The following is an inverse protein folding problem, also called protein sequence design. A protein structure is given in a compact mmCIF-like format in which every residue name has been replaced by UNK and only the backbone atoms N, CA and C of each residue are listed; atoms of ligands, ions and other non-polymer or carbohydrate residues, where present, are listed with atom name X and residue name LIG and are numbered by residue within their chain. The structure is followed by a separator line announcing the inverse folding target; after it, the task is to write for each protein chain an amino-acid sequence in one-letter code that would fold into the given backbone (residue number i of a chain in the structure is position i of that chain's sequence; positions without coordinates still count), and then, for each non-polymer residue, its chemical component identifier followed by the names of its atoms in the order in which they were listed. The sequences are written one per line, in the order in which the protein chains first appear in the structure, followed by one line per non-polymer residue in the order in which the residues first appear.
data_IF_185111222066
#
_entry.id   IF_185111222066
#
_cell.length_a   1.000
_cell.length_b   1.000
_cell.length_c   1.000
_cell.angle_alpha   90.00
_cell.angle_beta   90.00
_cell.angle_gamma   90.00
#
_symmetry.space_group_name_H-M   'P 1'
#
loop_
_entity.id
_entity.type
_entity.pdbx_description
1 polymer ?
#
# COMPACT_ATOMS: atom_id res chain seq x y z
N UNK A 1 -33.02 14.42 -34.42
CA UNK A 1 -34.42 14.24 -33.78
C UNK A 1 -34.52 14.45 -32.42
N UNK A 2 -35.51 15.61 -31.53
CA UNK A 2 -34.91 16.05 -30.57
C UNK A 2 -35.69 15.25 -29.29
N UNK A 3 -35.03 14.48 -28.06
CA UNK A 3 -35.15 14.38 -27.01
C UNK A 3 -36.00 15.52 -26.37
N UNK A 4 -37.39 15.37 -25.29
CA UNK A 4 -37.87 16.41 -24.71
C UNK A 4 -37.35 16.17 -23.37
N UNK A 5 -36.36 17.45 -22.38
CA UNK A 5 -36.55 17.80 -21.41
C UNK A 5 -37.64 17.74 -20.63
N UNK A 6 -37.49 17.18 -19.28
CA UNK A 6 -38.55 17.11 -18.32
C UNK A 6 -38.29 18.47 -17.10
N UNK A 7 -38.93 19.40 -17.54
CA UNK A 7 -39.13 20.44 -16.24
C UNK A 7 -40.09 20.10 -15.46
N UNK A 8 -39.88 19.86 -13.88
CA UNK A 8 -41.06 20.21 -12.57
C UNK A 8 -41.41 21.31 -12.54
N UNK A 9 -42.18 21.74 -12.50
CA UNK A 9 -42.79 23.19 -11.53
C UNK A 9 -43.40 22.78 -10.74
N UNK A 10 -43.09 23.52 -9.75
CA UNK A 10 -43.85 23.31 -7.98
C UNK A 10 -44.15 24.80 -8.47
N UNK A 11 -45.58 24.96 -8.18
CA UNK A 11 -46.28 25.77 -7.59
C UNK A 11 -47.03 26.06 -6.43
N UNK A 12 -46.34 27.66 -6.16
CA UNK A 12 -46.90 28.42 -4.90
C UNK A 12 -48.28 28.55 -4.70
N UNK A 13 -48.63 28.27 -3.29
CA UNK A 13 -49.86 28.03 -2.70
C UNK A 13 -49.88 28.90 -1.38
N UNK A 14 -50.12 30.44 -1.07
CA UNK A 14 -50.37 30.96 -0.14
C UNK A 14 -51.76 30.95 0.25
N UNK A 15 -51.84 30.74 1.66
CA UNK A 15 -52.55 31.01 2.32
C UNK A 15 -52.22 31.11 3.77
N UNK A 16 -52.05 32.26 4.43
CA UNK A 16 -53.77 32.81 4.74
C UNK A 16 -54.20 33.13 6.25
N UNK A 17 -53.07 33.43 7.22
CA UNK A 17 -53.98 33.80 8.61
C UNK A 17 -54.71 33.07 9.97
N UNK A 18 -54.56 33.16 10.90
CA UNK A 18 -55.31 33.88 11.66
C UNK A 18 -54.28 33.28 13.03
N UNK A 19 -54.13 34.31 13.62
CA UNK A 19 -53.52 34.74 14.98
C UNK A 19 -55.00 34.66 15.74
N UNK A 20 -54.01 33.85 16.91
CA UNK A 20 -55.02 33.68 18.29
C UNK A 20 -54.22 33.63 18.81
N UNK A 21 -54.33 35.01 20.12
CA UNK A 21 -54.05 35.25 21.51
C UNK A 21 -54.32 34.48 22.43
N UNK A 22 -53.96 33.45 23.12
CA UNK A 22 -53.81 32.92 24.63
C UNK A 22 -52.93 33.45 24.89
N UNK A 23 -52.77 34.44 26.33
CA UNK A 23 -51.83 34.33 27.57
C UNK A 23 -51.64 33.38 28.24
N UNK A 24 -50.40 32.82 28.51
CA UNK A 24 -49.87 31.81 29.47
C UNK A 24 -49.00 32.30 29.72
N UNK A 25 -48.95 32.73 30.79
CA UNK A 25 -47.83 33.37 32.32
C UNK A 25 -46.72 33.19 31.92
N UNK A 26 -45.92 33.65 31.65
CA UNK A 26 -44.54 33.65 31.52
C UNK A 26 -43.92 33.96 32.69
N UNK A 27 -43.66 32.88 33.58
CA UNK A 27 -42.52 32.90 34.70
C UNK A 27 -41.42 32.51 34.27
N UNK A 28 -40.21 34.07 34.81
CA UNK A 28 -38.96 34.08 33.99
C UNK A 28 -38.59 32.45 34.28
N UNK A 29 -38.55 31.73 34.08
CA UNK A 29 -37.57 31.45 33.98
C UNK A 29 -36.07 32.09 33.35
N UNK A 30 -35.27 31.80 35.33
CA UNK A 30 -34.16 31.94 35.15
C UNK A 30 -33.18 31.15 34.13
N UNK A 31 -33.00 31.66 32.62
CA UNK A 31 -32.42 31.29 31.75
C UNK A 31 -30.61 31.25 32.61
N UNK A 32 -30.16 29.82 33.16
CA UNK A 32 -28.93 29.70 34.15
C UNK A 32 -28.21 30.10 32.59
N UNK A 33 -27.37 31.30 32.94
CA UNK A 33 -26.34 31.04 32.07
C UNK A 33 -25.39 30.32 32.45
N UNK A 34 -25.21 29.09 31.71
CA UNK A 34 -24.48 28.42 32.73
C UNK A 34 -23.04 28.95 32.13
N UNK A 35 -22.22 28.93 33.40
CA UNK A 35 -20.97 29.58 33.81
C UNK A 35 -20.23 29.00 32.93
N UNK A 36 -19.39 29.25 31.59
CA UNK A 36 -18.50 28.88 31.16
C UNK A 36 -17.65 27.98 31.53
N UNK A 37 -17.02 27.13 31.85
CA UNK A 37 -16.07 25.90 32.71
C UNK A 37 -14.83 26.39 32.18
N UNK A 38 -13.71 26.31 32.90
CA UNK A 38 -12.60 26.84 32.06
C UNK A 38 -11.80 25.94 31.12
N UNK A 39 -12.34 24.54 31.06
CA UNK A 39 -12.58 23.61 30.35
C UNK A 39 -13.17 23.92 28.93
N UNK A 40 -14.81 24.21 28.94
CA UNK A 40 -14.88 25.12 28.11
C UNK A 40 -14.28 25.44 26.96
N UNK A 41 -13.87 26.94 28.42
CA UNK A 41 -13.17 27.87 27.45
C UNK A 41 -11.90 27.64 26.83
N UNK A 42 -11.23 26.27 26.98
CA UNK A 42 -10.31 26.18 26.76
C UNK A 42 -10.07 25.35 25.46
N UNK A 43 -11.44 24.32 25.24
CA UNK A 43 -11.80 23.62 24.21
C UNK A 43 -12.47 24.90 22.97
N UNK A 44 -13.42 25.53 23.15
CA UNK A 44 -13.95 26.69 22.27
C UNK A 44 -12.78 27.11 21.21
N UNK A 45 -11.35 27.73 22.52
CA UNK A 45 -10.99 28.75 21.89
C UNK A 45 -9.62 27.98 21.40
N UNK A 46 -9.38 26.79 21.53
CA UNK A 46 -8.33 25.96 21.48
C UNK A 46 -8.44 24.84 20.76
N UNK A 47 -9.24 23.86 20.79
CA UNK A 47 -9.60 23.00 20.29
C UNK A 47 -10.62 22.57 18.88
N UNK A 48 -11.20 23.75 19.64
CA UNK A 48 -12.68 24.21 18.13
C UNK A 48 -12.63 24.62 16.96
N UNK A 49 -10.92 25.54 16.78
CA UNK A 49 -10.04 25.57 15.49
C UNK A 49 -9.51 25.12 14.99
N UNK A 50 -9.19 24.02 15.41
CA UNK A 50 -8.18 22.63 15.03
C UNK A 50 -9.38 21.59 14.25
N UNK A 51 -10.31 21.44 14.96
CA UNK A 51 -11.64 20.85 14.47
C UNK A 51 -12.22 21.64 13.12
N UNK A 52 -12.57 22.83 13.17
CA UNK A 52 -12.93 23.76 11.86
C UNK A 52 -12.06 23.76 10.61
N UNK A 53 -10.58 23.60 11.20
CA UNK A 53 -9.64 24.04 10.24
C UNK A 53 -9.72 22.94 9.05
N UNK A 54 -9.74 23.61 8.00
CA UNK A 54 -9.62 22.81 6.26
C UNK A 54 -8.65 21.71 5.95
N UNK A 55 -7.43 22.43 6.92
CA UNK A 55 -6.10 21.90 6.71
C UNK A 55 -6.17 20.37 7.43
N UNK A 56 -5.37 19.12 6.87
CA UNK A 56 -5.23 18.20 7.67
C UNK A 56 -4.42 18.20 9.00
N UNK A 57 -4.65 17.64 9.90
CA UNK A 57 -4.13 17.43 11.05
C UNK A 57 -2.18 16.55 11.32
N UNK A 58 -1.90 16.83 12.52
CA UNK A 58 -0.58 16.09 12.22
C UNK A 58 -0.65 14.87 12.23
N UNK A 59 -1.66 13.96 12.01
CA UNK A 59 -1.96 12.34 12.28
C UNK A 59 -1.37 12.28 10.52
N UNK A 60 -2.09 12.79 9.46
CA UNK A 60 -1.66 12.65 8.28
C UNK A 60 -0.40 12.54 8.16
N UNK A 61 0.57 13.07 9.04
CA UNK A 61 1.86 12.47 9.23
C UNK A 61 2.21 10.67 8.72
N UNK A 62 1.89 10.07 9.61
CA UNK A 62 2.09 9.32 9.69
C UNK A 62 1.44 7.95 9.06
N UNK A 63 -0.31 8.34 9.01
CA UNK A 63 -0.75 8.00 8.09
C UNK A 63 -1.46 8.67 6.76
N UNK A 64 -1.44 7.76 5.33
CA UNK A 64 -1.92 8.00 4.32
C UNK A 64 -3.24 8.72 4.09
N UNK A 65 -3.84 7.88 4.84
CA UNK A 65 -5.36 8.14 4.75
C UNK A 65 -6.05 7.91 5.88
N UNK A 66 -7.53 7.95 5.98
CA UNK A 66 -8.56 7.68 7.21
C UNK A 66 -8.37 7.46 8.49
N UNK A 67 -7.36 8.56 8.74
CA UNK A 67 -7.14 9.17 10.29
C UNK A 67 -6.74 10.68 10.49
N UNK A 68 -7.67 11.44 11.03
CA UNK A 68 -7.80 12.91 11.27
C UNK A 68 -7.97 12.88 13.01
N UNK A 69 -6.74 13.46 13.38
CA UNK A 69 -7.22 14.17 14.80
C UNK A 69 -8.83 14.43 15.08
N UNK A 70 -9.40 15.13 14.05
CA UNK A 70 -10.70 15.81 14.03
C UNK A 70 -11.82 14.37 14.60
N UNK A 71 -11.13 13.21 14.41
CA UNK A 71 -12.09 12.19 14.26
C UNK A 71 -12.33 12.08 15.80
N UNK A 72 -11.43 12.17 16.40
CA UNK A 72 -11.22 12.14 18.07
C UNK A 72 -12.36 13.32 18.74
N UNK A 73 -12.91 14.53 17.67
CA UNK A 73 -13.93 15.63 18.47
C UNK A 73 -15.31 15.37 18.12
N UNK A 74 -16.24 15.39 19.16
CA UNK A 74 -17.50 15.46 19.11
C UNK A 74 -18.17 16.91 19.48
N UNK A 75 -19.35 17.48 19.47
CA UNK A 75 -19.81 18.55 18.74
C UNK A 75 -19.66 18.80 20.27
N UNK A 76 -19.36 18.81 21.79
CA UNK A 76 -19.19 19.10 22.65
C UNK A 76 -17.54 18.89 23.64
N UNK A 77 -17.69 19.52 24.75
CA UNK A 77 -15.99 19.47 25.48
C UNK A 77 -16.28 18.60 26.14
N UNK A 78 -17.78 18.41 26.68
CA UNK A 78 -18.25 16.71 27.25
C UNK A 78 -18.32 15.88 27.24
N UNK A 79 -18.91 15.54 25.60
CA UNK A 79 -19.00 14.75 24.87
C UNK A 79 -17.69 14.13 24.77
N UNK A 80 -16.66 14.99 24.12
CA UNK A 80 -15.25 14.84 23.54
C UNK A 80 -14.54 13.89 24.79
N UNK A 81 -14.98 14.68 26.19
CA UNK A 81 -13.70 14.73 26.74
C UNK A 81 -14.45 12.59 27.40
N UNK A 82 -15.63 12.69 27.67
CA UNK A 82 -15.89 11.41 28.21
C UNK A 82 -15.79 10.56 27.24
N UNK A 83 -15.79 10.76 25.78
CA UNK A 83 -15.55 9.35 25.46
C UNK A 83 -14.32 9.19 25.15
N UNK A 84 -13.44 10.50 25.00
CA UNK A 84 -11.80 9.77 24.99
C UNK A 84 -11.27 9.08 26.70
N UNK A 85 -11.87 9.22 27.35
CA UNK A 85 -11.90 8.85 28.97
C UNK A 85 -12.43 7.52 28.76
N UNK A 86 -13.71 7.11 28.47
CA UNK A 86 -13.62 5.95 28.38
C UNK A 86 -13.30 4.73 27.11
N UNK A 87 -12.84 5.61 26.01
CA UNK A 87 -11.95 4.86 25.06
C UNK A 87 -10.71 4.75 25.78
N UNK A 88 -10.15 4.85 26.51
CA UNK A 88 -8.95 5.08 27.55
C UNK A 88 -7.98 5.56 26.67
N UNK A 89 -8.18 7.00 26.13
CA UNK A 89 -7.35 7.97 25.49
C UNK A 89 -7.04 9.08 26.39
N UNK A 90 -7.49 8.93 27.31
CA UNK A 90 -7.06 10.23 28.31
C UNK A 90 -7.17 9.15 29.75
N UNK A 91 -6.00 10.05 30.21
CA UNK A 91 -5.64 8.97 31.91
C UNK A 91 -5.96 10.02 33.21
N UNK A 92 -7.22 10.01 33.47
CA UNK A 92 -7.59 11.16 34.20
C UNK A 92 -6.84 11.46 35.79
N UNK A 93 -6.16 10.58 35.96
CA UNK A 93 -4.91 10.20 36.75
C UNK A 93 -3.63 10.88 36.86
N UNK A 94 -3.36 10.77 35.69
CA UNK A 94 -1.86 11.10 35.25
C UNK A 94 -2.65 12.01 33.43
N UNK A 95 -2.90 12.97 33.70
CA UNK A 95 -3.33 13.74 32.27
C UNK A 95 -2.45 14.06 31.24
N UNK A 96 -0.73 13.97 31.66
CA UNK A 96 -0.04 14.26 30.98
C UNK A 96 0.62 12.99 30.42
N UNK A 97 0.09 12.19 30.64
CA UNK A 97 0.08 10.69 29.91
C UNK A 97 -0.83 10.12 29.30
N UNK A 98 -1.51 10.89 28.95
CA UNK A 98 -2.97 10.69 28.73
C UNK A 98 -2.47 9.93 26.96
N UNK A 99 -3.13 8.88 25.92
CA UNK A 99 -2.57 8.28 25.13
C UNK A 99 -2.52 9.10 23.93
N UNK A 100 -3.89 9.85 24.00
CA UNK A 100 -3.91 10.87 22.64
C UNK A 100 -2.93 11.99 22.50
N UNK A 101 -2.36 12.29 23.49
CA UNK A 101 -1.06 13.29 23.50
C UNK A 101 0.37 12.36 22.85
N UNK A 102 0.06 11.12 23.28
CA UNK A 102 1.33 9.96 23.08
C UNK A 102 1.01 9.76 21.65
N UNK A 103 0.02 9.88 21.20
CA UNK A 103 -0.49 9.39 19.50
C UNK A 103 0.23 11.24 19.10
N UNK A 104 -0.53 12.00 19.34
CA UNK A 104 -0.21 13.49 18.63
C UNK A 104 1.39 13.62 18.19
N UNK A 105 2.38 13.30 19.38
CA UNK A 105 3.30 13.34 19.49
C UNK A 105 4.36 12.20 18.66
N UNK A 106 3.87 11.27 18.18
CA UNK A 106 4.11 10.17 17.52
C UNK A 106 5.11 10.63 16.16
N UNK A 107 4.88 11.98 15.96
CA UNK A 107 5.12 12.46 14.35
C UNK A 107 6.83 12.83 14.50
N UNK A 108 7.41 13.14 15.65
CA UNK A 108 8.76 13.34 16.21
C UNK A 108 9.61 12.06 15.96
N UNK A 109 9.02 10.68 16.02
CA UNK A 109 9.81 9.66 15.75
C UNK A 109 9.74 9.29 14.07
N UNK A 110 9.44 10.01 13.26
CA UNK A 110 9.25 9.88 11.92
C UNK A 110 10.49 9.61 11.06
N UNK A 111 10.53 8.79 9.97
CA UNK A 111 12.14 8.85 9.56
C UNK A 111 12.31 9.75 8.90
N UNK A 112 11.39 10.71 8.11
CA UNK A 112 11.54 12.09 7.32
C UNK A 112 11.48 12.62 8.04
N UNK A 113 12.77 13.40 8.10
CA UNK A 113 13.30 14.71 8.48
C UNK A 113 12.64 16.30 7.89
N UNK A 114 12.01 16.05 6.41
CA UNK A 114 11.16 17.26 5.97
C UNK A 114 9.92 17.04 6.51
N UNK A 115 9.35 15.48 6.84
CA UNK A 115 7.67 15.23 7.15
C UNK A 115 7.91 16.15 8.62
N UNK A 116 8.72 15.35 9.47
CA UNK A 116 8.94 16.24 10.76
C UNK A 116 8.49 17.94 10.14
N UNK A 117 9.58 18.44 10.54
CA UNK A 117 9.46 19.37 10.18
C UNK A 117 8.38 20.44 9.65
N UNK A 118 7.74 19.98 8.69
CA UNK A 118 6.65 20.24 8.06
C UNK A 118 5.16 20.26 9.00
N UNK A 119 5.08 19.29 9.54
CA UNK A 119 4.08 18.86 10.47
C UNK A 119 4.32 19.02 12.42
N UNK A 120 5.76 19.96 11.90
CA UNK A 120 6.32 20.44 13.89
C UNK A 120 5.15 21.42 14.76
N UNK A 121 5.24 22.38 13.79
CA UNK A 121 4.46 23.63 14.11
C UNK A 121 2.70 23.48 14.35
N UNK A 122 1.98 22.22 13.68
CA UNK A 122 1.05 22.23 13.54
C UNK A 122 0.97 20.82 14.83
N UNK A 123 1.79 20.10 14.83
CA UNK A 123 1.60 18.82 15.97
C UNK A 123 1.89 19.34 16.99
N UNK A 124 2.98 20.51 17.38
CA UNK A 124 3.01 21.15 18.78
C UNK A 124 1.50 22.09 18.91
N UNK A 125 1.03 22.88 18.25
CA UNK A 125 -0.46 23.71 18.40
C UNK A 125 -1.64 22.59 19.04
N UNK A 126 -1.10 21.20 18.35
CA UNK A 126 -2.26 20.42 18.65
C UNK A 126 -2.31 19.20 19.99
N UNK A 127 -0.86 19.44 20.08
CA UNK A 127 -0.29 19.15 21.61
C UNK A 127 -0.85 19.90 22.91
N UNK A 128 -0.45 21.06 22.52
CA UNK A 128 -0.51 22.15 23.57
C UNK A 128 -2.13 22.63 23.39
N UNK A 129 -2.87 22.13 22.83
CA UNK A 129 -4.56 22.76 23.05
C UNK A 129 -5.17 21.07 23.77
N UNK A 130 -4.57 20.04 23.24
CA UNK A 130 -4.75 18.75 23.89
C UNK A 130 -4.89 18.87 24.94
N UNK A 131 -3.13 19.35 25.22
CA UNK A 131 -2.42 19.20 26.67
C UNK A 131 -3.77 19.70 27.69
N UNK A 132 -3.72 21.01 27.62
CA UNK A 132 -3.89 22.27 28.40
C UNK A 132 -5.64 21.73 28.32
N UNK A 133 -6.71 21.36 27.53
CA UNK A 133 -7.55 20.89 27.68
C UNK A 133 -7.96 19.97 28.88
N UNK A 134 -7.41 18.95 28.18
CA UNK A 134 -7.55 17.60 28.98
C UNK A 134 -7.05 17.93 30.48
N UNK A 135 -6.01 18.63 30.79
CA UNK A 135 -6.02 19.19 32.32
C UNK A 135 -6.81 19.80 32.91
N UNK A 136 -7.40 20.84 32.12
CA UNK A 136 -8.91 21.26 32.80
C UNK A 136 -9.92 20.94 33.01
N UNK A 137 -10.07 19.74 32.24
CA UNK A 137 -11.17 18.41 32.27
C UNK A 137 -11.15 17.40 33.48
N UNK A 138 -9.92 17.35 33.64
CA UNK A 138 -9.13 16.15 34.73
C UNK A 138 -9.79 17.16 36.05
N UNK A 139 -9.16 18.61 36.27
CA UNK A 139 -9.69 19.03 37.13
C UNK A 139 -11.46 19.61 37.59
N UNK A 140 -12.06 19.10 36.85
CA UNK A 140 -13.50 19.00 36.78
C UNK A 140 -13.67 18.12 37.32
N UNK A 141 -14.46 18.36 39.11
CA UNK A 141 -14.85 16.48 39.63
C UNK A 141 -15.96 15.86 38.78
N UNK A 142 -16.97 17.15 38.93
CA UNK A 142 -18.28 16.79 37.75
C UNK A 142 -18.19 16.09 36.89
N UNK A 143 -17.54 16.61 35.95
CA UNK A 143 -17.16 16.02 34.50
C UNK A 143 -16.18 15.01 34.06
N UNK A 144 -15.24 14.34 35.48
CA UNK A 144 -14.82 13.50 35.71
C UNK A 144 -15.44 11.92 36.26
N UNK A 145 -16.33 12.71 37.29
CA UNK A 145 -17.48 11.50 37.85
C UNK A 145 -19.10 11.51 36.72
N UNK A 146 -18.87 12.15 35.82
CA UNK A 146 -19.82 12.07 35.16
C UNK A 146 -19.96 11.23 34.20
N UNK A 147 -21.10 10.40 34.31
CA UNK A 147 -21.40 8.59 33.03
C UNK A 147 -21.61 9.20 31.68
N UNK A 148 -20.46 8.55 30.67
CA UNK A 148 -20.74 8.89 29.61
C UNK A 148 -22.66 8.09 29.31
N UNK A 149 -23.35 9.06 28.11
CA UNK A 149 -24.73 8.48 27.63
C UNK A 149 -24.43 6.87 27.09
N UNK A 150 -25.32 6.71 27.42
CA UNK A 150 -25.45 5.13 26.82
C UNK A 150 -25.07 4.85 25.74
N UNK A 151 -25.80 6.04 24.53
CA UNK A 151 -25.26 6.05 23.34
C UNK A 151 -24.23 7.07 22.95
N UNK A 152 -23.05 6.85 23.25
CA UNK A 152 -22.07 7.48 22.52
C UNK A 152 -21.85 7.25 20.99
N UNK A 153 -21.75 8.39 20.24
CA UNK A 153 -21.01 8.38 18.79
C UNK A 153 -19.39 7.75 19.30
N UNK A 154 -19.45 6.50 18.31
CA UNK A 154 -17.61 6.02 18.59
C UNK A 154 -17.14 7.09 17.87
N UNK A 155 -16.05 7.20 18.73
CA UNK A 155 -14.53 8.03 18.47
C UNK A 155 -13.74 7.40 17.82
N UNK A 156 -13.16 8.44 16.96
CA UNK A 156 -11.68 8.27 16.16
C UNK A 156 -12.09 7.42 15.00
N UNK A 157 -11.71 7.28 13.91
CA UNK A 157 -11.47 6.98 12.77
C UNK A 157 -13.15 6.18 12.56
N UNK A 158 -13.89 7.04 11.28
CA UNK A 158 -14.76 5.62 11.03
C UNK A 158 -14.38 4.72 10.45
N UNK A 159 -13.13 4.15 9.77
CA UNK A 159 -12.96 2.95 9.48
C UNK A 159 -12.55 1.85 10.38
N UNK A 160 -12.46 0.65 10.12
CA UNK A 160 -12.01 -0.12 10.73
C UNK A 160 -10.63 -0.39 10.80
N UNK A 161 -9.75 -0.65 12.35
CA UNK A 161 -8.83 -0.47 12.84
C UNK A 161 -7.44 -1.29 11.69
N UNK A 162 -8.25 -2.79 11.00
CA UNK A 162 -7.27 -3.19 10.21
C UNK A 162 -6.99 -1.85 8.95
N UNK A 163 -7.75 -1.13 8.62
CA UNK A 163 -7.80 -0.66 7.15
C UNK A 163 -6.84 0.27 7.49
N UNK A 164 -6.96 1.28 9.17
CA UNK A 164 -6.36 2.20 8.94
C UNK A 164 -5.08 1.97 9.33
N UNK A 165 -4.49 0.36 10.00
CA UNK A 165 -3.64 0.08 10.45
C UNK A 165 -2.74 0.17 8.87
N UNK A 166 -3.18 -0.87 7.64
CA UNK A 166 -2.95 -1.44 6.39
C UNK A 166 -2.51 0.20 5.41
N UNK A 167 -3.13 1.41 5.84
CA UNK A 167 -2.66 2.87 5.34
C UNK A 167 -1.51 3.47 5.96
N UNK A 168 -1.36 3.00 7.14
CA UNK A 168 0.26 3.59 7.46
C UNK A 168 1.62 3.31 6.89
N UNK A 169 2.22 5.10 7.16
CA UNK A 169 3.61 5.22 5.92
C UNK A 169 4.43 3.61 5.79
N UNK A 170 4.79 3.59 7.24
CA UNK A 170 5.17 1.88 7.52
C UNK A 170 5.27 0.79 6.79
N UNK A 171 4.11 0.21 6.95
CA UNK A 171 3.49 -0.61 6.22
C UNK A 171 3.73 -0.50 4.52
N UNK A 172 3.34 0.39 4.03
CA UNK A 172 3.58 1.33 2.43
C UNK A 172 4.38 0.97 2.11
N UNK A 173 6.02 1.56 3.01
CA UNK A 173 6.77 1.21 3.08
C UNK A 173 7.55 0.01 2.42
N UNK A 174 6.94 -0.83 3.91
CA UNK A 174 7.42 -2.65 3.90
C UNK A 174 7.40 -3.27 2.84
N UNK A 175 5.78 -3.01 2.44
CA UNK A 175 5.38 -3.64 1.22
C UNK A 175 5.99 -2.83 -0.26
N UNK A 176 6.40 -1.87 -0.62
CA UNK A 176 7.24 -1.24 -1.24
C UNK A 176 8.37 -1.69 -1.56
N UNK A 177 9.33 -2.22 0.10
CA UNK A 177 10.38 -2.52 -0.10
C UNK A 177 10.65 -4.38 -0.50
N UNK A 178 9.55 -4.97 -0.31
CA UNK A 178 9.13 -6.21 -0.65
C UNK A 178 8.81 -6.73 -2.39
N UNK A 179 8.23 -5.51 -2.63
CA UNK A 179 7.22 -6.15 -3.99
C UNK A 179 7.91 -5.10 -4.83
N UNK A 180 8.60 -3.63 -5.23
CA UNK A 180 9.04 -3.34 -5.71
C UNK A 180 11.00 -3.14 -5.09
N UNK A 181 11.29 -2.53 -4.32
CA UNK A 181 13.00 -2.14 -3.84
C UNK A 181 13.70 -3.75 -4.31
N UNK A 182 12.71 -4.76 -3.66
CA UNK A 182 13.45 -6.22 -3.94
C UNK A 182 13.97 -6.62 -5.55
N UNK A 183 13.00 -5.74 -6.25
CA UNK A 183 12.93 -5.98 -8.14
C UNK A 183 14.28 -5.14 -9.02
N UNK A 184 14.54 -3.89 -8.01
CA UNK A 184 15.55 -3.25 -8.46
C UNK A 184 16.99 -3.51 -9.40
N UNK A 185 17.43 -4.58 -8.77
CA UNK A 185 18.84 -5.74 -9.77
C UNK A 185 18.01 -5.70 -11.35
N UNK A 186 17.31 -5.98 -11.58
CA UNK A 186 16.49 -6.08 -13.25
C UNK A 186 16.91 -4.65 -13.84
N UNK A 187 16.94 -3.75 -13.55
CA UNK A 187 17.49 -2.39 -13.89
C UNK A 187 18.69 -2.00 -13.50
N UNK A 188 19.62 -2.77 -13.23
CA UNK A 188 21.15 -2.97 -12.97
C UNK A 188 21.24 -3.08 -14.38
N UNK A 189 22.87 -2.04 -14.60
CA UNK A 189 23.49 -1.15 -13.77
C UNK A 189 22.69 0.57 -14.24
N UNK A 190 21.80 0.04 -14.62
CA UNK A 190 21.10 1.42 -15.69
C UNK A 190 20.60 2.50 -14.15
N UNK A 191 19.94 2.01 -13.48
CA UNK A 191 19.17 3.09 -12.41
C UNK A 191 19.30 2.71 -11.12
N UNK A 192 20.79 1.76 -10.65
CA UNK A 192 20.77 1.48 -9.52
C UNK A 192 22.10 2.10 -8.67
N UNK A 193 22.67 3.21 -8.76
CA UNK A 193 24.05 4.01 -8.88
C UNK A 193 24.75 3.19 -7.65
N UNK A 194 24.08 3.08 -6.38
CA UNK A 194 24.55 2.65 -5.13
C UNK A 194 24.76 0.92 -5.06
N UNK A 195 24.44 0.76 -5.98
CA UNK A 195 24.98 -1.14 -6.41
C UNK A 195 26.13 -1.36 -7.54
N UNK A 196 26.48 -0.27 -7.34
CA UNK A 196 27.89 -0.23 -8.74
C UNK A 196 29.18 0.01 -7.15
N UNK A 197 29.63 -1.77 -6.78
CA UNK A 197 30.41 -1.31 -6.08
C UNK A 197 32.37 -1.18 -6.90
N UNK A 198 32.74 0.53 -6.42
CA UNK A 198 33.79 0.48 -7.26
C UNK A 198 35.13 -0.90 -6.78
N UNK A 199 35.17 -1.41 -6.17
CA UNK A 199 35.97 -2.36 -5.37
C UNK A 199 35.83 -3.50 -6.21
N UNK A 200 34.64 -3.76 -7.10
CA UNK A 200 34.52 -5.05 -7.68
C UNK A 200 34.80 -4.45 -9.09
N UNK A 201 35.96 -5.59 -9.36
CA UNK A 201 36.39 -5.07 -11.00
C UNK A 201 35.39 -5.75 -12.63
N UNK A 202 34.50 -6.56 -11.59
CA UNK A 202 33.01 -6.60 -12.83
C UNK A 202 32.49 -5.51 -12.90
N UNK A 203 32.21 -4.61 -12.12
CA UNK A 203 31.50 -2.98 -11.90
C UNK A 203 32.29 -2.38 -12.92
N UNK A 204 33.57 -1.97 -13.01
CA UNK A 204 34.36 -1.30 -14.25
C UNK A 204 33.15 -0.89 -15.25
N UNK A 205 32.95 -1.79 -15.95
CA UNK A 205 31.83 -2.02 -17.53
C UNK A 205 30.67 -1.10 -16.91
N UNK A 206 29.88 -1.65 -15.62
CA UNK A 206 28.47 -1.14 -15.76
C UNK A 206 28.56 0.56 -14.86
N UNK A 207 29.85 0.76 -14.35
CA UNK A 207 30.08 2.27 -13.51
C UNK A 207 30.47 3.16 -14.96
N UNK A 208 30.97 3.01 -16.14
CA UNK A 208 31.01 3.40 -17.41
C UNK A 208 30.35 4.08 -18.10
N UNK A 209 28.76 2.67 -18.07
CA UNK A 209 27.99 3.03 -18.93
C UNK A 209 27.00 3.56 -17.70
N UNK A 210 26.69 3.71 -16.62
CA UNK A 210 26.12 4.60 -15.84
C UNK A 210 26.40 5.67 -16.31
N UNK A 211 27.82 6.51 -16.11
CA UNK A 211 28.18 7.70 -15.93
C UNK A 211 27.43 8.09 -17.44
N UNK A 212 27.75 7.40 -18.49
CA UNK A 212 27.60 7.38 -19.93
C UNK A 212 25.96 8.10 -20.07
N UNK A 213 25.55 7.24 -19.35
CA UNK A 213 23.57 7.45 -18.97
C UNK A 213 22.89 8.88 -18.37
N UNK A 214 24.02 8.93 -16.82
CA UNK A 214 23.43 10.17 -16.67
C UNK A 214 24.21 11.49 -17.31
N UNK A 215 25.27 11.55 -18.04
CA UNK A 215 25.55 12.47 -18.54
C UNK A 215 24.65 13.16 -19.74
N UNK A 216 23.96 11.83 -20.65
CA UNK A 216 23.06 11.76 -21.58
C UNK A 216 21.71 11.97 -21.17
N UNK A 217 21.49 11.28 -19.86
CA UNK A 217 19.50 11.57 -19.90
C UNK A 217 19.67 12.14 -18.46
N UNK A 218 20.59 12.41 -17.73
CA UNK A 218 20.42 13.44 -16.33
C UNK A 218 20.39 12.59 -15.16
N UNK A 219 19.93 13.35 -13.72
CA UNK A 219 20.01 12.42 -12.46
C UNK A 219 18.24 11.58 -12.36
N UNK A 220 17.42 12.00 -13.58
CA UNK A 220 16.43 10.50 -13.91
C UNK A 220 16.96 9.27 -13.93
N UNK A 221 18.27 9.14 -14.48
CA UNK A 221 18.93 7.64 -14.33
C UNK A 221 18.63 7.17 -13.06
N UNK A 222 19.44 8.13 -11.73
CA UNK A 222 19.42 7.36 -10.33
C UNK A 222 17.45 7.19 -9.86
N UNK A 223 17.05 6.08 -10.72
CA UNK A 223 15.78 6.46 -10.08
C UNK A 223 15.37 5.37 -8.79
N UNK A 224 16.44 4.47 -8.39
CA UNK A 224 16.49 3.59 -7.15
C UNK A 224 17.96 4.69 -6.63
N UNK A 225 17.64 4.71 -5.15
CA UNK A 225 18.34 5.21 -4.20
C UNK A 225 19.00 4.04 -3.00
N UNK A 226 20.08 4.99 -2.49
CA UNK A 226 20.66 3.99 -1.51
C UNK A 226 19.48 3.04 -0.40
N UNK A 227 18.90 3.69 -0.24
CA UNK A 227 17.27 3.11 1.04
C UNK A 227 16.00 2.89 0.03
N UNK A 228 15.12 2.06 0.19
CA UNK A 228 13.88 1.74 -0.11
C UNK A 228 13.02 3.10 0.20
N UNK A 229 13.32 3.61 1.05
CA UNK A 229 12.43 5.14 1.76
C UNK A 229 13.00 6.46 1.12
N UNK A 230 14.38 6.50 0.72
CA UNK A 230 14.81 7.78 0.02
C UNK A 230 13.95 7.33 -1.35
N UNK A 231 14.33 6.20 -2.19
CA UNK A 231 13.35 5.66 -3.69
C UNK A 231 11.94 6.36 -3.54
N UNK A 232 11.42 5.71 -2.56
CA UNK A 232 9.58 5.52 -2.57
C UNK A 232 9.34 7.17 -2.76
N UNK A 233 10.14 7.99 -1.75
CA UNK A 233 9.65 9.50 -1.62
C UNK A 233 10.00 10.28 -3.35
N UNK A 234 11.40 9.70 -3.49
CA UNK A 234 11.73 10.24 -4.94
C UNK A 234 11.23 10.01 -5.88
N UNK A 235 10.46 8.31 -6.41
CA UNK A 235 9.27 8.21 -7.50
C UNK A 235 7.98 8.38 -7.16
N UNK A 236 7.20 9.11 -5.35
CA UNK A 236 6.26 9.85 -5.34
C UNK A 236 6.76 11.32 -5.55
N UNK A 237 7.42 12.11 -4.96
CA UNK A 237 7.82 13.44 -5.93
C UNK A 237 7.90 13.90 -7.42
N UNK A 238 8.47 12.54 -8.02
CA UNK A 238 8.23 13.08 -9.12
C UNK A 238 7.23 12.09 -10.21
N UNK A 239 6.29 11.38 -9.72
CA UNK A 239 5.12 11.71 -10.38
C UNK A 239 4.07 12.41 -10.06
N UNK A 240 3.91 12.98 -8.72
CA UNK A 240 3.48 14.70 -9.13
C UNK A 240 4.12 16.05 -9.64
N UNK A 241 5.44 15.60 -10.42
CA UNK A 241 5.59 16.84 -10.98
C UNK A 241 5.71 16.74 -12.80
N UNK A 242 4.98 15.68 -12.77
CA UNK A 242 4.27 15.19 -14.37
C UNK A 242 3.31 16.02 -14.48
N UNK A 243 3.65 16.91 -15.79
CA UNK A 243 2.09 17.22 -16.18
C UNK A 243 2.29 17.20 -18.02
N UNK A 244 1.04 17.11 -18.47
CA UNK A 244 0.82 17.14 -19.90
C UNK A 244 0.84 15.42 -20.48
N UNK A 245 1.01 14.60 -21.39
CA UNK A 245 0.68 13.95 -21.97
C UNK A 245 1.32 12.10 -21.59
N UNK A 246 2.24 12.43 -20.85
CA UNK A 246 3.29 11.35 -20.52
C UNK A 246 3.01 10.59 -19.22
N UNK A 247 3.19 9.58 -18.91
CA UNK A 247 2.71 8.85 -18.16
C UNK A 247 3.26 9.21 -17.15
N UNK A 248 3.02 9.15 -15.40
CA UNK A 248 3.67 9.41 -14.31
C UNK A 248 4.31 8.07 -13.82
N UNK A 249 5.67 8.28 -13.24
CA UNK A 249 6.23 7.06 -12.71
C UNK A 249 5.46 6.22 -11.98
N UNK A 250 4.40 6.72 -10.65
CA UNK A 250 3.62 6.17 -10.33
C UNK A 250 2.23 6.77 -10.49
N UNK A 251 1.38 5.88 -11.27
CA UNK A 251 -0.18 6.77 -12.02
C UNK A 251 -1.16 6.14 -11.26
N UNK A 252 -2.03 7.02 -9.64
CA UNK A 252 -2.88 6.69 -9.08
C UNK A 252 -3.98 6.22 -9.67
N UNK A 253 -4.16 7.16 -11.13
CA UNK A 253 -5.65 6.49 -11.77
C UNK A 253 -5.76 5.15 -12.71
N UNK A 254 -4.34 4.58 -13.15
CA UNK A 254 -4.48 3.79 -13.98
C UNK A 254 -3.28 2.81 -13.35
N UNK A 255 -2.49 1.93 -12.13
CA UNK A 255 -2.20 1.83 -11.54
C UNK A 255 -1.06 0.44 -12.99
N UNK A 256 -1.44 0.22 -14.08
CA UNK A 256 -0.54 -0.74 -15.12
C UNK A 256 0.12 0.35 -15.91
N UNK A 257 -0.76 1.80 -16.02
CA UNK A 257 0.22 2.80 -16.79
C UNK A 257 1.18 3.40 -16.35
N UNK A 258 1.64 3.01 -14.88
CA UNK A 258 3.02 3.79 -14.47
C UNK A 258 4.11 3.26 -15.33
N UNK A 259 5.22 4.82 -15.20
CA UNK A 259 6.18 3.99 -16.32
C UNK A 259 7.17 3.25 -15.24
N UNK A 260 6.97 2.96 -13.86
CA UNK A 260 8.02 2.02 -12.80
C UNK A 260 7.54 0.61 -13.60
N UNK A 261 6.23 0.20 -13.99
CA UNK A 261 5.96 -0.97 -14.79
C UNK A 261 6.08 -1.25 -16.37
N UNK A 262 5.36 0.10 -16.86
CA UNK A 262 5.76 -0.09 -18.47
C UNK A 262 7.18 -0.07 -18.84
N UNK A 263 8.32 0.85 -18.62
CA UNK A 263 9.48 1.05 -19.18
C UNK A 263 10.02 -0.48 -19.40
N UNK A 264 10.50 -1.16 -17.82
CA UNK A 264 11.14 -2.47 -17.72
C UNK A 264 10.15 -3.26 -18.82
N UNK A 265 8.99 -3.16 -19.44
CA UNK A 265 8.17 -4.16 -19.96
C UNK A 265 8.00 -3.88 -21.41
N UNK A 266 8.73 -2.99 -22.02
CA UNK A 266 8.41 -2.19 -23.18
C UNK A 266 10.43 -2.44 -24.28
N UNK A 267 9.73 -2.26 -25.29
CA UNK A 267 10.85 -2.66 -26.09
C UNK A 267 11.72 -1.58 -26.75
N UNK A 268 12.95 -1.58 -27.59
CA UNK A 268 13.45 -0.66 -27.59
C UNK A 268 13.09 0.44 -28.45
N UNK A 269 12.72 1.69 -28.32
CA UNK A 269 12.54 2.81 -29.45
C UNK A 269 12.33 1.95 -30.52
N UNK A 270 11.91 2.53 -31.99
CA UNK A 270 11.56 2.29 -33.08
C UNK A 270 13.15 2.71 -33.59
N UNK A 271 13.51 1.74 -34.59
CA UNK A 271 14.78 1.99 -35.68
C UNK A 271 14.39 3.30 -36.64
N UNK A 272 15.37 4.51 -36.95
CA UNK A 272 15.19 4.95 -37.72
C UNK A 272 15.91 4.84 -38.91
N UNK A 273 15.44 5.66 -40.29
CA UNK A 273 16.24 5.23 -41.49
C UNK A 273 17.69 5.21 -41.67
N UNK A 274 18.19 6.18 -40.35
CA UNK A 274 19.68 6.00 -40.77
C UNK A 274 20.45 4.40 -39.79
N UNK A 275 19.08 3.84 -39.21
CA UNK A 275 19.85 2.65 -37.95
C UNK A 275 19.80 3.36 -36.85
N UNK A 276 19.91 4.54 -36.86
CA UNK A 276 19.93 4.64 -34.78
C UNK A 276 18.60 4.25 -34.50
N UNK A 277 18.24 4.30 -33.14
CA UNK A 277 17.01 4.53 -32.41
C UNK A 277 16.20 5.38 -31.91
N UNK A 278 14.94 5.76 -32.25
CA UNK A 278 14.37 7.02 -32.15
C UNK A 278 14.70 7.43 -30.30
N UNK A 279 14.36 8.63 -30.34
CA UNK A 279 14.09 8.58 -28.28
C UNK A 279 13.21 8.08 -27.93
N UNK A 280 13.31 7.67 -26.13
CA UNK A 280 12.87 6.90 -25.62
C UNK A 280 11.20 7.61 -25.18
N UNK A 281 10.23 6.54 -25.29
CA UNK A 281 8.67 7.58 -25.35
C UNK A 281 8.24 7.06 -23.99
N UNK A 282 7.84 8.43 -22.77
CA UNK A 282 6.92 7.84 -21.91
C UNK A 282 5.71 7.89 -22.44
N UNK A 283 4.88 8.35 -23.56
CA UNK A 283 3.67 8.18 -23.50
C UNK A 283 3.10 6.56 -24.53
N UNK A 284 2.13 6.53 -24.77
CA UNK A 284 2.12 5.24 -25.71
C UNK A 284 2.01 5.37 -26.96
N UNK A 285 2.61 4.58 -27.51
CA UNK A 285 3.40 3.50 -27.21
C UNK A 285 4.47 3.50 -26.38
N UNK A 286 4.66 3.15 -25.48
CA UNK A 286 6.18 3.78 -23.88
C UNK A 286 7.22 2.35 -24.98
N UNK A 287 8.35 3.13 -24.58
CA UNK A 287 9.59 2.33 -24.98
C UNK A 287 10.90 3.23 -24.09
N UNK A 288 11.93 2.02 -24.33
CA UNK A 288 13.35 1.89 -23.16
C UNK A 288 14.52 1.57 -23.74
N UNK A 289 15.33 2.63 -23.56
CA UNK A 289 16.73 1.89 -23.92
C UNK A 289 17.39 0.70 -23.72
N UNK A 290 16.52 0.56 -22.15
CA UNK A 290 17.53 -0.98 -21.64
C UNK A 290 16.47 -2.03 -22.40
N UNK A 291 15.81 -1.76 -22.95
CA UNK A 291 14.84 -3.30 -23.47
C UNK A 291 13.87 -3.53 -22.22
N UNK A 292 13.20 -4.52 -22.89
CA UNK A 292 12.69 -5.42 -22.15
C UNK A 292 13.14 -6.45 -20.44
N UNK A 293 13.02 -5.76 -19.60
CA UNK A 293 13.68 -5.99 -18.12
C UNK A 293 12.83 -7.35 -17.19
N UNK A 294 11.67 -7.03 -17.72
CA UNK A 294 10.55 -8.21 -17.22
C UNK A 294 9.56 -8.49 -18.20
N UNK A 295 8.99 -9.41 -18.10
CA UNK A 295 7.73 -9.88 -19.36
C UNK A 295 6.03 -9.03 -18.17
N UNK A 296 5.17 -8.79 -18.93
CA UNK A 296 4.18 -8.70 -18.21
C UNK A 296 3.31 -10.17 -17.40
N UNK A 297 3.52 -10.74 -17.79
CA UNK A 297 3.24 -12.65 -17.35
C UNK A 297 4.33 -12.83 -16.18
N UNK A 298 5.38 -12.30 -15.53
CA UNK A 298 6.31 -12.65 -14.86
C UNK A 298 6.40 -12.47 -13.36
N UNK A 299 6.64 -12.60 -12.36
CA UNK A 299 5.97 -12.89 -10.86
C UNK A 299 6.78 -10.88 -10.87
N UNK A 300 7.76 -10.64 -11.54
CA UNK A 300 8.29 -9.14 -11.00
C UNK A 300 6.97 -8.14 -11.30
N UNK A 301 6.42 -8.17 -12.43
CA UNK A 301 4.82 -7.62 -13.07
C UNK A 301 4.62 -7.81 -11.65
N UNK A 302 3.59 -8.74 -11.66
CA UNK A 302 2.91 -9.50 -10.59
C UNK A 302 2.98 -8.65 -9.41
N UNK A 303 4.29 -8.28 -8.87
CA UNK A 303 4.78 -7.73 -7.37
C UNK A 303 4.41 -6.38 -7.77
N UNK A 304 5.28 -5.93 -8.46
CA UNK A 304 5.04 -3.92 -8.90
C UNK A 304 3.59 -3.51 -8.98
N UNK A 305 2.78 -4.31 -9.84
CA UNK A 305 1.52 -3.93 -10.15
C UNK A 305 0.51 -4.42 -8.62
N UNK A 306 0.58 -4.92 -7.98
CA UNK A 306 -0.01 -5.37 -6.78
C UNK A 306 0.36 -4.56 -5.92
N UNK A 307 1.91 -3.74 -5.84
CA UNK A 307 2.03 -2.31 -4.58
C UNK A 307 1.45 -1.64 -5.65
N UNK A 308 1.58 -1.18 -6.68
CA UNK A 308 0.78 0.12 -7.31
C UNK A 308 -0.56 0.41 -7.35
N UNK A 309 -1.53 -0.95 -7.48
CA UNK A 309 -2.50 -1.37 -7.16
C UNK A 309 -2.95 -0.83 -5.51
N UNK A 310 -2.48 -1.74 -4.83
CA UNK A 310 -2.60 -0.99 -3.30
C UNK A 310 -2.18 0.23 -2.83
N UNK A 311 -1.44 0.89 -3.39
CA UNK A 311 -0.22 2.21 -3.28
C UNK A 311 -1.71 3.10 -3.53
N UNK A 312 -2.14 3.17 -4.64
CA UNK A 312 -3.38 3.79 -4.81
C UNK A 312 -4.46 3.80 -4.72
N UNK A 313 -5.06 2.49 -3.92
CA UNK A 313 -6.13 2.26 -2.84
C UNK A 313 -6.22 3.23 -1.99
N UNK A 314 -4.92 3.09 -1.14
CA UNK A 314 -4.20 3.45 0.16
C UNK A 314 -4.31 5.20 0.07
N UNK A 315 -3.87 6.06 -0.89
CA UNK A 315 -3.75 7.36 -1.22
C UNK A 315 -4.85 7.62 -1.73
N UNK A 316 -5.89 7.13 -2.49
CA UNK A 316 -7.01 7.01 -3.03
C UNK A 316 -8.51 6.95 -1.38
N UNK A 317 -7.67 6.07 -0.91
CA UNK A 317 -8.89 6.63 0.54
C UNK A 317 -10.11 5.05 0.28
N UNK A 318 -9.93 4.51 -0.56
CA UNK A 318 -10.74 3.60 -1.24
C UNK A 318 -11.26 2.24 -0.28
N UNK A 319 -10.54 1.85 0.52
CA UNK A 319 -10.93 0.70 1.56
C UNK A 319 -11.78 0.94 2.28
N UNK A 320 -12.97 0.37 2.62
CA UNK A 320 -13.85 0.68 3.40
C UNK A 320 -13.76 -0.31 4.90
N UNK A 321 -13.45 -1.80 4.31
CA UNK A 321 -13.21 -3.05 5.46
C UNK A 321 -12.09 -3.45 5.69
N UNK A 322 -11.81 -3.95 6.15
CA UNK A 322 -10.97 -5.37 6.03
C UNK A 322 -11.22 -6.34 5.25
N UNK A 323 -12.09 -7.06 4.75
CA UNK A 323 -12.57 -7.91 3.35
C UNK A 323 -12.12 -7.36 2.25
N UNK A 324 -11.84 -5.91 2.05
CA UNK A 324 -11.09 -5.33 0.63
C UNK A 324 -9.82 -5.01 1.06
N UNK A 325 -9.20 -5.40 1.66
CA UNK A 325 -7.58 -5.23 2.13
C UNK A 325 -7.06 -6.27 1.06
N UNK A 326 -5.90 -6.10 0.83
CA UNK A 326 -4.97 -6.87 -0.53
C UNK A 326 -4.55 -8.57 0.95
N UNK A 327 -4.33 -9.40 0.00
CA UNK A 327 -3.52 -10.14 0.66
C UNK A 327 -1.58 -9.89 0.88
N UNK A 328 -1.49 -9.34 2.05
CA UNK A 328 -0.23 -8.41 1.42
C UNK A 328 1.24 -9.94 1.88
N UNK A 329 0.40 -10.71 0.91
CA UNK A 329 1.22 -11.98 1.77
C UNK A 329 2.36 -12.91 0.67
N UNK A 330 2.86 -12.22 -0.44
CA UNK A 330 4.04 -12.79 -0.97
C UNK A 330 4.93 -12.34 -1.00
N UNK A 331 6.28 -12.87 0.11
CA UNK A 331 7.69 -12.71 -0.25
C UNK A 331 8.87 -13.44 -1.52
N UNK A 332 9.07 -12.32 -2.21
CA UNK A 332 9.82 -12.53 -3.31
C UNK A 332 11.50 -13.18 -2.39
N UNK A 333 11.84 -14.86 -3.31
CA UNK A 333 12.92 -14.72 -2.51
C UNK A 333 14.25 -15.12 -4.09
N UNK A 334 15.46 -15.69 -3.42
CA UNK A 334 16.17 -15.73 -4.47
C UNK A 334 16.42 -17.25 -5.25
N UNK A 335 15.66 -17.99 -4.45
CA UNK A 335 15.75 -20.05 -5.13
C UNK A 335 14.23 -19.32 -6.23
N UNK A 336 14.92 -20.74 -6.80
CA UNK A 336 14.38 -20.77 -8.56
C UNK A 336 13.84 -22.59 -8.36
N UNK A 337 12.51 -22.38 -9.08
CA UNK A 337 11.69 -23.25 -9.27
C UNK A 337 11.71 -23.91 -10.80
N UNK A 338 12.25 -24.74 -11.52
CA UNK A 338 12.26 -24.83 -13.02
C UNK A 338 11.65 -26.16 -13.24
N UNK A 339 10.71 -26.41 -14.15
CA UNK A 339 10.04 -27.32 -15.09
C UNK A 339 10.71 -27.50 -16.17
N UNK A 340 11.68 -28.65 -16.66
CA UNK A 340 11.86 -28.70 -18.08
C UNK A 340 10.89 -29.85 -18.49
N UNK A 341 11.05 -29.55 -20.32
CA UNK A 341 10.37 -30.89 -21.17
C UNK A 341 8.65 -30.22 -20.63
N UNK A 342 8.12 -29.25 -20.47
CA UNK A 342 6.94 -29.25 -20.46
C UNK A 342 5.59 -30.18 -21.40
N UNK A 343 4.70 -30.63 -20.91
CA UNK A 343 3.77 -31.03 -21.61
C UNK A 343 3.46 -30.23 -23.01
N UNK A 344 3.84 -31.13 -24.18
CA UNK A 344 3.64 -31.07 -25.39
C UNK A 344 2.20 -29.51 -26.10
N UNK A 345 1.21 -29.76 -24.98
CA UNK A 345 -0.09 -28.97 -24.89
C UNK A 345 0.13 -27.58 -24.73
N UNK A 346 1.07 -27.26 -23.93
CA UNK A 346 2.24 -26.26 -22.95
C UNK A 346 2.37 -25.25 -24.44
N UNK A 347 2.00 -24.40 -25.50
CA UNK A 347 2.42 -23.85 -26.04
C UNK A 347 3.66 -22.70 -25.48
N UNK A 348 4.79 -22.42 -26.42
CA UNK A 348 5.49 -21.19 -26.13
C UNK A 348 4.67 -19.77 -26.15
N UNK A 349 5.01 -19.18 -24.41
CA UNK A 349 4.46 -18.03 -23.94
C UNK A 349 3.04 -18.13 -23.02
N UNK A 350 2.40 -19.41 -23.26
CA UNK A 350 1.76 -20.36 -22.06
C UNK A 350 1.84 -19.39 -20.61
N UNK A 351 0.98 -18.87 -20.14
CA UNK A 351 1.50 -18.30 -18.68
C UNK A 351 1.13 -19.70 -17.09
N UNK A 352 2.46 -20.09 -16.86
CA UNK A 352 2.05 -21.22 -15.80
C UNK A 352 2.28 -20.90 -14.49
N UNK A 353 1.75 -21.05 -13.63
CA UNK A 353 1.38 -21.04 -11.77
C UNK A 353 2.32 -22.62 -11.44
N UNK A 354 3.40 -22.30 -10.78
CA UNK A 354 3.64 -23.69 -10.01
C UNK A 354 3.55 -23.31 -8.51
N UNK A 355 2.79 -24.19 -8.04
CA UNK A 355 2.80 -24.11 -6.60
C UNK A 355 3.27 -25.12 -5.73
N UNK A 356 3.94 -24.81 -4.45
CA UNK A 356 4.79 -25.87 -4.25
C UNK A 356 3.84 -26.02 -2.50
N UNK A 357 3.46 -27.06 -2.46
CA UNK A 357 3.13 -27.81 -1.03
C UNK A 357 3.74 -28.59 -0.05
N UNK A 358 3.75 -28.18 0.99
CA UNK A 358 4.43 -29.18 2.02
C UNK A 358 3.89 -30.34 2.34
N UNK A 359 4.42 -31.13 3.13
CA UNK A 359 4.00 -31.99 3.57
C UNK A 359 3.43 -31.72 4.86
N UNK A 360 2.45 -32.63 5.47
CA UNK A 360 1.85 -32.14 6.72
C UNK A 360 2.33 -33.35 8.01
N UNK A 361 1.96 -32.95 8.90
CA UNK A 361 2.48 -34.06 10.39
C UNK A 361 1.98 -35.24 10.25
N UNK A 362 1.22 -35.83 9.16
CA UNK A 362 0.18 -36.73 8.94
C UNK A 362 1.11 -37.34 7.93
N UNK A 363 1.79 -36.84 6.99
CA UNK A 363 2.18 -37.31 6.06
C UNK A 363 1.43 -37.42 5.02
N UNK A 364 0.48 -36.60 5.08
CA UNK A 364 -0.66 -35.82 3.90
C UNK A 364 0.18 -34.65 3.13
N UNK A 365 -0.27 -34.37 1.64
CA UNK A 365 0.21 -32.74 1.61
C UNK A 365 -0.56 -31.93 1.86
N UNK A 366 -0.61 -31.04 2.70
CA UNK A 366 -1.05 -29.78 2.54
C UNK A 366 -2.08 -28.86 1.42
N UNK A 367 -3.37 -29.11 1.84
CA UNK A 367 -4.28 -28.46 0.70
C UNK A 367 -3.62 -26.92 0.32
N UNK A 368 -3.46 -26.36 1.59
CA UNK A 368 -2.53 -24.95 0.98
C UNK A 368 -1.36 -24.68 0.96
N UNK A 369 -1.01 -23.91 -0.63
CA UNK A 369 0.63 -24.19 -0.90
C UNK A 369 1.59 -23.31 0.08
N UNK A 370 2.87 -23.45 0.35
CA UNK A 370 3.73 -22.50 1.21
C UNK A 370 4.38 -21.20 0.05
N UNK A 371 4.21 -21.58 -1.02
CA UNK A 371 5.00 -20.93 -2.41
C UNK A 371 4.62 -21.07 -3.38
N UNK A 372 4.72 -20.42 -4.35
CA UNK A 372 4.58 -20.40 -5.60
C UNK A 372 5.70 -19.73 -6.67
N UNK A 373 5.74 -20.06 -8.27
CA UNK A 373 6.28 -19.33 -8.86
C UNK A 373 5.50 -19.34 -10.45
N UNK A 374 5.78 -18.10 -10.75
CA UNK A 374 4.79 -17.91 -12.45
C UNK A 374 5.72 -17.11 -13.56
N UNK A 375 5.34 -18.21 -14.56
CA UNK A 375 6.34 -17.64 -15.77
C UNK A 375 5.50 -18.19 -17.03
N UNK A 376 6.05 -17.71 -17.97
CA UNK A 376 5.91 -18.14 -19.31
C UNK A 376 6.58 -19.17 -20.00
N UNK A 377 5.98 -20.51 -20.72
CA UNK A 377 6.39 -21.22 -21.73
C UNK A 377 7.39 -20.98 -22.34
N UNK A 378 8.89 -21.29 -22.38
CA UNK A 378 9.65 -20.74 -23.30
C UNK A 378 9.77 -21.81 -24.56
N UNK A 379 10.43 -20.65 -25.44
CA UNK A 379 10.56 -21.83 -27.01
C UNK A 379 11.42 -23.08 -26.71
N UNK A 380 11.76 -23.24 -26.05
CA UNK A 380 12.39 -24.79 -25.21
C UNK A 380 11.50 -25.75 -24.29
N UNK A 381 10.62 -24.85 -24.37
CA UNK A 381 10.05 -26.03 -23.13
C UNK A 381 10.09 -26.25 -21.52
N UNK A 382 10.61 -24.57 -21.25
CA UNK A 382 10.73 -24.84 -20.04
C UNK A 382 9.71 -23.86 -19.34
N UNK A 383 8.95 -24.02 -18.37
CA UNK A 383 8.99 -22.98 -16.87
C UNK A 383 10.27 -22.45 -15.66
N UNK A 384 10.60 -21.41 -15.68
CA UNK A 384 11.64 -20.99 -14.25
C UNK A 384 11.11 -19.81 -13.83
N UNK A 385 11.41 -19.42 -12.74
CA UNK A 385 11.08 -18.46 -11.75
C UNK A 385 11.45 -18.47 -10.18
N UNK A 386 11.55 -17.25 -9.97
CA UNK A 386 11.86 -17.05 -8.50
C UNK A 386 10.71 -17.52 -7.52
N UNK A 387 10.86 -18.19 -6.63
CA UNK A 387 9.61 -18.07 -5.66
C UNK A 387 9.57 -17.55 -4.90
N UNK A 388 8.12 -17.26 -4.58
CA UNK A 388 7.34 -16.40 -3.55
C UNK A 388 6.80 -17.13 -2.87
N UNK A 389 7.42 -17.20 -1.47
CA UNK A 389 6.60 -17.46 -0.41
C UNK A 389 4.95 -17.07 -0.50
N UNK A 390 4.23 -17.73 0.55
CA UNK A 390 2.58 -17.55 0.77
C UNK A 390 2.78 -17.25 2.42
N UNK A 391 2.94 -15.97 2.63
CA UNK A 391 3.14 -15.63 4.19
C UNK A 391 2.09 -16.04 5.35
N UNK A 392 0.75 -16.21 4.56
CA UNK A 392 -0.29 -16.47 5.42
C UNK A 392 -0.01 -18.03 6.05
N UNK A 393 0.38 -18.73 5.09
CA UNK A 393 0.53 -20.63 4.94
C UNK A 393 1.61 -20.73 5.49
N UNK A 394 3.05 -19.65 6.07
CA UNK A 394 3.93 -20.22 6.63
C UNK A 394 3.32 -20.33 8.50
N UNK A 395 4.11 -21.55 9.12
CA UNK A 395 4.26 -21.91 10.67
C UNK A 395 4.47 -20.62 11.20
N UNK A 396 5.81 -20.04 10.32
CA UNK A 396 6.73 -18.80 11.33
C UNK A 396 6.09 -17.37 11.14
N UNK A 397 6.79 -16.82 12.00
CA UNK A 397 6.71 -15.39 11.80
C UNK A 397 7.78 -15.34 11.10
N UNK A 398 7.93 -15.43 9.60
CA UNK A 398 9.30 -15.49 9.05
C UNK A 398 8.76 -13.48 8.45
N UNK A 399 10.20 -13.15 8.96
CA UNK A 399 10.46 -11.78 9.31
C UNK A 399 10.80 -10.69 7.87
N UNK A 400 10.73 -11.64 6.47
CA UNK A 400 11.22 -11.69 5.01
C UNK A 400 12.90 -11.21 5.07
N UNK A 401 13.68 -12.16 5.94
CA UNK A 401 15.35 -11.92 5.79
C UNK A 401 15.45 -13.35 5.38
N UNK A 402 16.01 -13.26 4.16
CA UNK A 402 16.61 -14.61 2.88
C UNK A 402 17.34 -15.38 3.99
N UNK A 403 18.11 -15.53 5.10
CA UNK A 403 18.87 -16.09 5.88
C UNK A 403 18.18 -17.17 6.64
N UNK A 404 17.05 -16.85 7.06
CA UNK A 404 15.98 -17.33 7.41
C UNK A 404 15.05 -18.23 7.07
N UNK A 405 14.93 -18.56 6.07
CA UNK A 405 14.18 -19.05 4.95
C UNK A 405 13.20 -20.25 5.24
N UNK A 406 12.14 -20.31 5.60
CA UNK A 406 10.96 -21.02 6.15
C UNK A 406 11.20 -22.15 5.56
N UNK A 407 11.58 -22.75 4.47
CA UNK A 407 11.21 -24.03 3.76
C UNK A 407 12.39 -24.95 3.74
N UNK A 408 12.82 -26.22 4.86
CA UNK A 408 13.31 -27.06 5.04
C UNK A 408 13.86 -27.60 3.44
N UNK A 409 14.73 -28.57 3.73
CA UNK A 409 15.24 -29.31 2.90
C UNK A 409 14.26 -30.73 2.87
N UNK A 410 13.52 -31.38 1.66
CA UNK A 410 13.25 -32.41 1.81
C UNK A 410 12.26 -32.85 0.63
N UNK A 411 10.94 -33.14 0.73
CA UNK A 411 9.73 -33.83 -0.29
C UNK A 411 8.65 -32.80 -0.42
N UNK A 412 8.43 -32.39 -1.77
CA UNK A 412 7.57 -31.34 -1.70
C UNK A 412 6.82 -31.65 -3.16
N UNK A 413 5.24 -31.57 -2.75
CA UNK A 413 4.01 -31.73 -3.90
C UNK A 413 3.98 -30.74 -4.34
N UNK A 414 4.40 -30.32 -6.06
CA UNK A 414 4.32 -29.00 -6.72
C UNK A 414 2.75 -29.27 -8.07
N UNK A 415 2.10 -28.60 -7.59
CA UNK A 415 1.28 -28.34 -8.44
C UNK A 415 0.97 -27.42 -9.85
N UNK A 416 0.63 -27.94 -10.75
CA UNK A 416 1.06 -27.20 -12.38
C UNK A 416 -0.40 -26.40 -12.73
N UNK A 417 -0.54 -25.26 -12.59
CA UNK A 417 -1.56 -24.66 -13.36
C UNK A 417 -1.48 -23.84 -14.51
N UNK A 418 -1.89 -23.68 -15.34
CA UNK A 418 -2.07 -23.51 -16.75
C UNK A 418 -2.94 -22.04 -17.07
N UNK A 419 -2.59 -20.85 -17.47
CA UNK A 419 -3.76 -19.88 -17.81
C UNK A 419 -4.20 -19.67 -18.87
N UNK A 420 -5.30 -20.92 -19.10
CA UNK A 420 -6.26 -20.93 -20.82
C UNK A 420 -7.27 -20.27 -20.87
N UNK A 421 -7.22 -19.15 -20.13
CA UNK A 421 -8.41 -18.05 -20.27
C UNK A 421 -8.03 -16.97 -19.86
N UNK A 422 -6.50 -16.67 -19.84
CA UNK A 422 -5.84 -15.29 -19.68
C UNK A 422 -6.83 -14.49 -19.02
N UNK A 423 -6.39 -15.36 -17.45
CA UNK A 423 -7.16 -14.99 -16.46
C UNK A 423 -5.52 -13.57 -16.19
N UNK A 424 -4.50 -14.14 -15.75
CA UNK A 424 -3.05 -13.13 -16.10
C UNK A 424 -3.35 -12.24 -16.20
N UNK A 425 -3.71 -11.86 -17.67
CA UNK A 425 -3.60 -10.83 -18.59
C UNK A 425 -4.30 -10.24 -18.27
N UNK A 426 -5.53 -10.05 -17.81
CA UNK A 426 -6.97 -9.60 -16.89
C UNK A 426 -6.64 -9.03 -15.71
N UNK A 427 -6.19 -9.66 -15.15
CA UNK A 427 -5.96 -9.72 -13.47
C UNK A 427 -4.13 -10.20 -13.21
N UNK A 428 -3.45 -9.01 -13.04
CA UNK A 428 -1.99 -9.76 -13.42
C UNK A 428 -1.54 -9.88 -11.42
N UNK A 429 -2.29 -9.85 -10.62
CA UNK A 429 -2.37 -9.97 -9.60
C UNK A 429 -3.20 -11.28 -9.53
N UNK A 430 -3.94 -11.75 -9.83
CA UNK A 430 -5.04 -13.42 -9.82
C UNK A 430 -4.17 -14.61 -9.39
N UNK A 431 -3.89 -15.39 -8.52
CA UNK A 431 -3.73 -16.67 -8.37
C UNK A 431 -4.64 -17.54 -9.48
N UNK A 432 -4.18 -18.35 -10.44
CA UNK A 432 -4.54 -19.71 -10.82
C UNK A 432 -5.42 -20.91 -9.82
N UNK A 433 -6.36 -20.98 -10.36
CA UNK A 433 -7.33 -21.97 -9.23
C UNK A 433 -7.50 -23.72 -9.53
N UNK A 434 -7.96 -23.97 -9.19
CA UNK A 434 -8.62 -25.84 -9.37
C UNK A 434 -8.88 -26.02 -10.92
N UNK A 435 -9.69 -24.56 -11.54
CA UNK A 435 -10.00 -24.77 -12.86
C UNK A 435 -9.47 -24.89 -13.38
N UNK A 436 -7.70 -24.67 -13.92
CA UNK A 436 -6.49 -24.14 -14.58
C UNK A 436 -5.65 -25.20 -13.98
N UNK A 437 -5.52 -26.26 -13.47
CA UNK A 437 -5.25 -27.18 -12.97
C UNK A 437 -4.46 -28.42 -14.02
N UNK A 438 -3.57 -28.54 -14.39
CA UNK A 438 -2.99 -28.72 -15.29
C UNK A 438 -2.07 -30.55 -15.21
N UNK A 439 -1.84 -31.18 -13.71
CA UNK A 439 -0.96 -31.65 -13.06
C UNK A 439 -0.49 -31.21 -11.66
N UNK A 440 0.57 -32.73 -11.15
CA UNK A 440 1.21 -32.29 -10.26
C UNK A 440 2.66 -33.69 -10.22
N UNK A 441 3.52 -33.09 -9.36
CA UNK A 441 4.82 -34.13 -9.10
C UNK A 441 5.35 -34.10 -7.89
N UNK A 442 5.81 -35.02 -7.31
CA UNK A 442 7.01 -34.35 -6.48
C UNK A 442 8.19 -34.13 -6.49
N UNK A 443 8.77 -33.51 -5.57
CA UNK A 443 9.78 -33.23 -5.94
C UNK A 443 10.47 -33.71 -4.18
N UNK A 444 12.34 -33.90 -4.82
CA UNK A 444 13.01 -33.30 -3.00
C UNK A 444 13.92 -32.25 -3.70
N UNK A 445 13.39 -31.34 -2.42
CA UNK A 445 14.01 -29.81 -3.41
C UNK A 445 15.04 -29.53 -1.64
N UNK A 446 15.99 -28.55 -2.12
CA UNK A 446 17.47 -28.74 -0.87
C UNK A 446 17.11 -26.60 -0.80
N UNK A 447 16.07 -26.10 -1.48
CA UNK A 447 15.87 -24.73 -1.21
C UNK A 447 17.18 -23.82 -1.18
N UNK A 448 18.46 -24.06 -2.70
CA UNK A 448 19.61 -22.93 -2.25
C UNK A 448 19.35 -21.68 -3.46
N UNK A 449 20.24 -20.58 -2.51
CA UNK A 449 19.86 -19.67 -3.72
C UNK A 449 20.48 -19.62 -4.72
N UNK A 450 19.72 -19.05 -6.23
CA UNK A 450 20.29 -18.54 -6.89
C UNK A 450 20.30 -19.77 -8.70
N UNK A 451 19.69 -19.74 -9.62
CA UNK A 451 19.62 -20.08 -10.93
C UNK A 451 20.71 -21.44 -11.22
N UNK A 452 22.25 -21.26 -10.42
CA UNK A 452 22.83 -22.52 -10.60
C UNK A 452 22.18 -23.40 -9.59
N UNK A 453 21.39 -23.56 -9.01
CA UNK A 453 21.00 -24.45 -7.82
C UNK A 453 19.44 -24.43 -7.85
N UNK A 454 18.84 -24.41 -8.99
CA UNK A 454 17.56 -24.32 -9.09
C UNK A 454 16.90 -25.34 -9.04
N UNK A 455 15.68 -25.88 -8.11
CA UNK A 455 15.14 -27.30 -7.89
C UNK A 455 14.50 -27.32 -9.77
N UNK A 456 14.78 -28.11 -9.89
CA UNK A 456 14.32 -29.14 -10.99
C UNK A 456 13.99 -30.29 -11.57
N UNK A 457 12.79 -30.47 -12.04
CA UNK A 457 11.93 -31.49 -12.41
C UNK A 457 11.45 -31.95 -13.74
N UNK A 458 11.34 -33.25 -14.46
CA UNK A 458 10.84 -33.02 -15.81
C UNK A 458 9.48 -32.89 -15.86
N UNK A 459 8.90 -32.21 -16.76
CA UNK A 459 7.78 -32.16 -17.43
C UNK A 459 6.18 -33.30 -17.12
N UNK A 460 7.30 -34.20 -17.80
CA UNK A 460 6.90 -35.48 -17.94
C UNK A 460 6.27 -36.75 -16.55
N UNK A 461 7.01 -35.81 -15.50
CA UNK A 461 6.85 -36.24 -14.11
C UNK A 461 5.44 -35.58 -13.59
N UNK A 462 4.73 -34.90 -14.31
CA UNK A 462 3.24 -33.90 -13.78
C UNK A 462 1.60 -34.99 -14.32
N UNK A 463 1.47 -35.71 -13.06
CA UNK A 463 0.41 -36.60 -13.37
C UNK A 463 -0.84 -35.83 -13.07
N UNK A 464 -2.05 -35.86 -13.69
CA UNK A 464 -3.38 -35.54 -13.77
C UNK A 464 -3.64 -35.91 -12.08
#
# INVERSE_FOLDING_TARGET
MAHPSIGWRLSSRCLGAVVVIVGLGISPAVAEESASTPAMQVFEERIMPIFRSPNPSSCVQCHLSSVDLKDYILPSHADTFMALRDGGLVDVDSPEKSKILTLIRMGDKDADPLAKRIHEKTRRAEYEAFSAWITACCSDPDLVSRSAPEQHSSIGPAKPLEVVRHARKSRVLEAFTRNVWSQRMRCFPCHTPDEIDPANPKHEKPAERHREYVKTYGARMNLFRETPEATLAALVASSRKQTGESFPLINLKNPAKSLLVLKPTSKLPPKQDDGTLAKPSSSDPVSHMGGIKMHVDDHSYKLIVAWLEDYAAVVGDHYANADQLPADNWIATQRILRVKGTPPEWKPGTVVQLFVHRQDTSGGWSPDPVAFTQSVVTPRGMVNGALMLIASNLDSEYDGNDESFPLAAGQYLIKAYVDTQGRIEKSPTALLDASDFAGQATINAGWRVGFPNAETFEGDLLAK
#
